data_IF_887139926609
#
_entry.id   IF_887139926609
#
_cell.length_a   1.000
_cell.length_b   1.000
_cell.length_c   1.000
_cell.angle_alpha   90.00
_cell.angle_beta   90.00
_cell.angle_gamma   90.00
#
_symmetry.space_group_name_H-M   'P 1'
#
loop_
_entity.id
_entity.type
_entity.pdbx_description
1 polymer ?
#
# COMPACT_ATOMS: atom_id res chain seq x y z
N UNK A 1 6.94 0.85 -39.45
CA UNK A 1 7.04 -0.07 -38.35
C UNK A 1 6.76 0.31 -37.29
N UNK A 2 5.25 0.24 -36.43
CA UNK A 2 4.76 1.00 -35.37
C UNK A 2 5.16 -0.39 -34.45
N UNK A 3 5.92 0.35 -33.26
CA UNK A 3 5.72 -0.62 -31.98
C UNK A 3 4.61 0.16 -30.76
N UNK A 4 4.30 -1.52 -30.67
CA UNK A 4 2.91 -1.06 -29.64
C UNK A 4 2.85 -0.67 -28.29
N UNK A 5 2.14 0.39 -28.47
CA UNK A 5 1.96 0.50 -26.63
C UNK A 5 1.55 -0.21 -25.87
N UNK A 6 2.12 -1.29 -25.30
CA UNK A 6 1.44 -2.07 -23.97
C UNK A 6 0.73 -1.34 -22.88
N UNK A 7 -0.13 -1.50 -22.86
CA UNK A 7 -1.41 -1.67 -21.66
C UNK A 7 -1.08 -1.26 -20.56
N UNK A 8 -1.47 -0.23 -19.75
CA UNK A 8 -1.46 0.04 -18.29
C UNK A 8 -2.16 -0.90 -17.58
N UNK A 9 -1.43 -2.51 -17.31
CA UNK A 9 -2.21 -3.09 -16.57
C UNK A 9 -2.35 -2.60 -15.22
N UNK A 10 -3.54 -2.55 -14.56
CA UNK A 10 -4.15 -2.01 -13.47
C UNK A 10 -4.06 -3.26 -12.27
N UNK A 11 -2.87 -3.55 -11.59
CA UNK A 11 -2.39 -4.22 -10.49
C UNK A 11 -3.51 -3.66 -9.30
N UNK A 12 -4.39 -4.48 -9.56
CA UNK A 12 -5.43 -4.41 -8.27
C UNK A 12 -4.67 -5.92 -7.36
N UNK A 13 -4.22 -5.19 -6.07
CA UNK A 13 -3.99 -6.17 -4.94
C UNK A 13 -4.46 -6.33 -4.03
N UNK A 14 -4.52 -7.90 -2.94
CA UNK A 14 -5.80 -8.00 -2.09
C UNK A 14 -5.09 -7.83 -0.87
N UNK A 15 -6.21 -7.65 -0.36
CA UNK A 15 -6.04 -6.95 1.63
C UNK A 15 -6.23 -8.77 1.89
N UNK A 16 -4.70 -9.57 2.41
CA UNK A 16 -4.77 -11.14 3.42
C UNK A 16 -4.54 -10.64 4.84
N UNK A 17 -4.93 -11.58 5.21
CA UNK A 17 -4.78 -11.62 6.61
C UNK A 17 -3.41 -12.51 7.09
N UNK A 18 -2.26 -12.39 7.60
CA UNK A 18 -1.50 -13.08 7.74
C UNK A 18 -1.64 -12.76 9.24
N UNK A 19 -1.38 -14.19 10.02
CA UNK A 19 -1.52 -15.17 11.53
C UNK A 19 -0.01 -15.31 12.05
N UNK A 20 0.50 -14.23 12.64
CA UNK A 20 1.60 -14.82 13.35
C UNK A 20 1.18 -15.63 14.99
N UNK A 21 0.28 -15.03 15.49
CA UNK A 21 -0.10 -15.58 17.03
C UNK A 21 0.85 -15.29 17.92
N UNK A 22 0.25 -16.18 19.01
CA UNK A 22 0.72 -16.07 20.35
C UNK A 22 2.05 -16.53 20.02
N UNK A 23 3.27 -15.27 21.02
CA UNK A 23 4.43 -15.91 21.16
C UNK A 23 5.09 -16.01 22.40
N UNK A 24 6.16 -16.68 23.24
CA UNK A 24 6.81 -17.15 24.33
C UNK A 24 7.88 -15.79 24.31
N UNK A 25 8.30 -15.64 23.49
CA UNK A 25 9.45 -15.00 22.82
C UNK A 25 8.54 -13.00 22.20
N UNK A 26 9.85 -12.23 22.59
CA UNK A 26 9.52 -11.10 22.19
C UNK A 26 9.57 -10.77 20.12
N UNK A 27 9.91 -11.71 19.84
CA UNK A 27 9.87 -11.70 18.29
C UNK A 27 9.27 -13.60 17.94
N UNK A 28 8.52 -13.39 16.85
CA UNK A 28 8.16 -14.59 16.25
C UNK A 28 7.52 -14.57 15.02
N UNK A 29 8.18 -15.52 13.71
CA UNK A 29 8.18 -15.39 12.53
C UNK A 29 7.67 -16.04 12.37
N UNK A 30 6.28 -16.08 10.81
CA UNK A 30 5.58 -17.29 9.96
C UNK A 30 6.23 -16.81 8.73
N UNK A 31 5.89 -18.27 7.96
CA UNK A 31 5.79 -18.02 6.64
C UNK A 31 4.87 -17.64 6.16
N UNK A 32 5.27 -16.62 5.05
CA UNK A 32 4.30 -15.82 4.36
C UNK A 32 4.91 -14.98 3.53
N UNK A 33 4.86 -15.60 2.56
CA UNK A 33 5.73 -14.60 0.89
C UNK A 33 4.95 -14.14 0.57
N UNK A 34 5.40 -13.22 -0.12
CA UNK A 34 4.89 -12.40 -1.60
C UNK A 34 3.90 -11.43 -1.39
N UNK A 35 3.66 -11.31 0.37
CA UNK A 35 2.84 -10.26 0.62
C UNK A 35 3.70 -9.04 1.24
N UNK A 36 3.27 -8.10 1.78
CA UNK A 36 3.66 -6.77 1.96
C UNK A 36 2.85 -6.39 2.76
N UNK A 37 3.74 -6.52 4.26
CA UNK A 37 2.62 -6.20 5.65
C UNK A 37 3.13 -4.71 6.05
N UNK A 38 2.45 -3.83 6.52
CA UNK A 38 2.89 -2.65 6.96
C UNK A 38 4.23 -2.95 8.21
N UNK A 39 4.78 -2.06 8.59
CA UNK A 39 5.75 -2.02 9.43
C UNK A 39 4.62 -2.02 11.15
N UNK A 40 3.90 -1.11 10.94
CA UNK A 40 3.03 -0.82 12.13
C UNK A 40 1.34 -1.95 12.24
N UNK A 41 1.82 -3.10 11.21
CA UNK A 41 0.00 -3.86 11.40
C UNK A 41 -0.23 -4.67 12.76
N UNK A 42 0.60 -4.62 13.25
CA UNK A 42 0.55 -5.20 15.04
C UNK A 42 0.50 -4.13 15.86
N UNK A 43 0.04 -2.78 15.93
CA UNK A 43 0.01 -2.01 16.36
C UNK A 43 -1.04 -1.73 17.02
N UNK A 44 -1.85 -0.84 17.76
CA UNK A 44 -3.19 -0.90 18.23
C UNK A 44 -4.26 0.36 17.67
N UNK A 45 -4.81 -0.38 17.23
CA UNK A 45 -5.82 0.23 15.84
C UNK A 45 -5.82 -0.13 14.82
N UNK A 46 -4.73 -1.04 14.33
CA UNK A 46 -3.91 -1.49 12.73
C UNK A 46 -3.75 -2.95 13.23
N UNK A 47 -3.96 -3.57 14.03
CA UNK A 47 -3.80 -5.37 13.96
C UNK A 47 -5.01 -5.91 13.30
N UNK A 48 -5.14 -6.74 12.96
CA UNK A 48 -6.60 -7.16 12.20
C UNK A 48 -7.23 -8.23 13.37
N UNK A 49 -6.49 -9.18 14.20
CA UNK A 49 -7.12 -9.68 15.48
C UNK A 49 -7.99 -8.55 16.67
N UNK A 50 -9.33 -9.79 16.70
CA UNK A 50 -9.85 -8.16 17.65
C UNK A 50 -9.74 -8.43 19.21
N UNK A 51 -9.07 -10.15 19.27
CA UNK A 51 -8.59 -10.41 21.10
C UNK A 51 -7.87 -9.39 21.56
N UNK A 52 -8.07 -8.32 22.87
CA UNK A 52 -7.03 -7.59 23.60
C UNK A 52 -6.75 -6.30 22.22
N UNK A 53 -7.89 -6.37 21.79
CA UNK A 53 -8.01 -5.02 20.78
C UNK A 53 -7.15 -3.78 21.82
N UNK A 54 -8.08 -3.22 23.05
CA UNK A 54 -7.38 -2.43 24.17
C UNK A 54 -5.68 -2.28 24.19
N UNK A 55 -5.14 -3.66 23.87
CA UNK A 55 -3.73 -4.11 24.86
C UNK A 55 -2.78 -2.72 24.09
N UNK A 56 -2.10 -1.93 24.52
CA UNK A 56 -0.79 -0.81 24.28
C UNK A 56 0.16 -1.52 23.51
N UNK A 57 0.13 -3.16 23.30
CA UNK A 57 1.11 -3.60 22.48
C UNK A 57 1.63 -2.91 21.31
N UNK A 58 2.93 -2.50 21.18
CA UNK A 58 3.54 -2.25 19.88
C UNK A 58 4.35 -3.48 19.49
N UNK A 59 4.21 -3.51 17.68
CA UNK A 59 4.94 -4.61 17.14
C UNK A 59 5.70 -3.35 16.02
N UNK A 60 7.23 -4.35 15.65
CA UNK A 60 7.86 -3.92 14.27
C UNK A 60 7.60 -4.71 13.70
N UNK A 61 6.60 -4.68 12.92
CA UNK A 61 6.43 -6.11 11.89
C UNK A 61 7.92 -6.21 10.03
N UNK A 62 8.25 -6.89 9.61
CA UNK A 62 9.33 -6.75 9.14
C UNK A 62 9.35 -8.03 7.80
N UNK A 63 9.65 -8.06 6.66
CA UNK A 63 9.17 -9.02 5.84
C UNK A 63 10.66 -9.46 5.93
N UNK A 64 11.33 -10.80 5.46
CA UNK A 64 12.26 -11.35 5.24
C UNK A 64 12.01 -12.55 3.85
N UNK A 65 12.14 -11.62 2.75
CA UNK A 65 11.73 -11.73 1.37
C UNK A 65 12.65 -13.15 0.79
N UNK A 66 13.93 -13.54 1.62
CA UNK A 66 14.83 -14.05 1.08
C UNK A 66 13.99 -15.74 1.79
N UNK A 67 13.74 -15.46 2.91
CA UNK A 67 13.18 -16.33 3.89
C UNK A 67 11.37 -16.84 3.37
N UNK A 68 11.03 -16.01 2.74
CA UNK A 68 9.28 -15.61 2.52
C UNK A 68 9.04 -15.57 3.95
N UNK A 69 9.54 -14.64 4.64
CA UNK A 69 8.67 -15.06 6.15
C UNK A 69 8.23 -13.44 6.38
N UNK A 70 7.16 -13.75 7.46
CA UNK A 70 6.97 -12.40 7.96
C UNK A 70 7.32 -12.39 9.80
N UNK A 71 7.59 -11.39 9.65
CA UNK A 71 8.24 -11.22 11.46
C UNK A 71 7.68 -9.84 12.17
N UNK A 72 7.13 -10.66 13.69
CA UNK A 72 7.03 -9.38 14.23
C UNK A 72 7.68 -9.25 15.52
N UNK A 73 8.43 -8.16 16.37
CA UNK A 73 8.95 -8.25 17.14
C UNK A 73 7.99 -6.95 18.44
N UNK A 74 7.73 -7.38 19.64
CA UNK A 74 6.97 -6.46 20.19
C UNK A 74 8.25 -5.64 20.84
N UNK A 75 8.16 -4.07 20.61
CA UNK A 75 8.70 -2.94 20.92
C UNK A 75 8.86 -2.79 22.75
N UNK A 76 7.74 -2.80 23.11
CA UNK A 76 7.62 -2.10 24.22
C UNK A 76 7.91 -3.28 25.67
N UNK A 77 8.44 -4.47 25.30
CA UNK A 77 8.46 -5.50 26.01
C UNK A 77 9.35 -6.32 25.76
N UNK A 78 10.26 -7.26 26.28
CA UNK A 78 10.97 -8.12 26.23
C UNK A 78 10.12 -9.65 26.58
N UNK A 79 9.30 -9.57 27.02
CA UNK A 79 7.94 -10.82 27.18
C UNK A 79 7.87 -11.24 25.90
N UNK A 80 7.30 -12.08 25.54
CA UNK A 80 6.18 -12.56 24.62
C UNK A 80 5.17 -12.14 24.86
N UNK A 81 3.71 -12.34 23.76
CA UNK A 81 2.32 -11.85 23.97
C UNK A 81 1.43 -13.05 24.16
N UNK A 82 0.36 -12.58 24.54
CA UNK A 82 -0.48 -13.53 24.44
C UNK A 82 -1.55 -13.62 23.40
N UNK A 83 -2.15 -12.46 22.82
CA UNK A 83 -2.74 -12.08 21.86
C UNK A 83 -2.78 -13.06 20.60
N UNK A 84 -3.57 -13.28 19.71
CA UNK A 84 -3.66 -14.23 18.72
C UNK A 84 -3.24 -13.24 17.28
N UNK A 85 -2.14 -12.92 17.34
CA UNK A 85 -1.48 -11.57 16.60
C UNK A 85 -1.99 -11.59 15.37
N UNK A 86 -2.62 -11.19 14.52
CA UNK A 86 -3.07 -10.94 12.73
C UNK A 86 -2.96 -9.64 12.25
N UNK A 87 -2.48 -9.81 11.44
CA UNK A 87 -1.55 -8.52 10.35
C UNK A 87 -2.80 -8.84 9.30
N UNK A 88 -2.74 -7.01 8.74
CA UNK A 88 -3.64 -6.61 7.39
C UNK A 88 -2.50 -6.64 6.62
N UNK A 89 -2.17 -7.22 5.56
CA UNK A 89 -1.47 -7.43 4.52
C UNK A 89 -1.98 -7.44 3.02
N UNK A 90 -0.89 -6.98 2.26
CA UNK A 90 -1.42 -6.73 0.70
C UNK A 90 -0.51 -8.27 0.22
N UNK A 91 -1.35 -9.06 -0.95
CA UNK A 91 -0.78 -10.12 -1.40
C UNK A 91 -0.03 -9.25 -2.81
N UNK A 92 0.88 -9.12 -3.14
CA UNK A 92 1.89 -8.66 -3.97
C UNK A 92 1.58 -9.35 -5.63
N UNK A 93 1.24 -10.82 -5.21
CA UNK A 93 0.73 -11.26 -6.56
C UNK A 93 -0.65 -10.10 -7.13
N UNK A 94 -0.06 -10.47 -8.38
CA UNK A 94 -1.01 -9.71 -9.13
C UNK A 94 -2.34 -10.57 -9.53
N UNK A 95 -3.66 -9.84 -9.22
CA UNK A 95 -4.87 -10.28 -9.86
C UNK A 95 -4.62 -9.98 -11.48
N UNK A 96 -4.68 -10.70 -12.06
CA UNK A 96 -5.12 -10.62 -13.74
C UNK A 96 -6.36 -10.64 -13.84
N UNK A 97 -7.09 -9.56 -13.54
CA UNK A 97 -7.85 -8.91 -14.55
C UNK A 97 -7.98 -9.14 -15.84
N UNK A 98 -8.10 -10.33 -16.66
CA UNK A 98 -8.50 -10.43 -18.01
C UNK A 98 -10.24 -9.81 -18.18
N UNK A 99 -9.99 -8.35 -18.32
CA UNK A 99 -11.14 -7.49 -19.04
C UNK A 99 -11.24 -8.22 -20.59
N UNK A 100 -12.40 -8.38 -20.95
CA UNK A 100 -12.11 -9.13 -22.17
C UNK A 100 -12.41 -7.34 -23.01
N UNK A 101 -11.81 -6.79 -23.70
CA UNK A 101 -12.20 -5.62 -24.41
C UNK A 101 -13.33 -5.73 -25.02
N UNK A 102 -14.49 -5.08 -24.91
CA UNK A 102 -15.36 -5.14 -25.85
C UNK A 102 -14.87 -4.31 -27.27
N UNK A 103 -14.73 -5.48 -28.28
CA UNK A 103 -14.46 -4.71 -30.00
C UNK A 103 -15.16 -4.36 -30.60
N UNK A 104 -15.30 -3.00 -30.12
CA UNK A 104 -15.81 -1.35 -31.01
C UNK A 104 -14.38 -1.07 -31.64
N UNK A 105 -15.56 -1.19 -33.30
CA UNK A 105 -14.48 -1.10 -34.21
C UNK A 105 -13.66 0.10 -34.43
N UNK A 106 -12.26 0.18 -34.72
CA UNK A 106 -10.99 1.30 -35.36
C UNK A 106 -12.13 2.28 -36.44
N UNK A 107 -11.77 3.30 -34.92
CA UNK A 107 -12.12 4.90 -35.69
C UNK A 107 -10.89 5.45 -36.13
N UNK A 108 -10.54 6.37 -37.00
CA UNK A 108 -9.42 6.44 -37.64
C UNK A 108 -8.65 7.66 -36.55
N UNK A 109 -7.32 8.03 -37.20
CA UNK A 109 -6.49 8.94 -36.24
C UNK A 109 -6.97 10.28 -36.69
N UNK A 110 -7.86 11.43 -35.42
CA UNK A 110 -7.35 12.38 -35.39
C UNK A 110 -5.74 12.88 -34.86
N UNK A 111 -5.00 13.72 -34.74
CA UNK A 111 -4.04 14.21 -34.24
C UNK A 111 -3.86 14.76 -32.98
N UNK A 112 -3.68 14.01 -32.11
CA UNK A 112 -3.68 14.90 -30.59
C UNK A 112 -2.06 15.91 -30.65
N UNK A 113 -3.11 16.64 -30.34
CA UNK A 113 -2.53 17.92 -30.03
C UNK A 113 -2.41 17.52 -28.03
N UNK A 114 -1.63 17.50 -26.98
CA UNK A 114 -1.45 17.37 -25.58
C UNK A 114 -1.85 18.22 -24.83
N UNK A 115 -3.42 18.12 -24.87
CA UNK A 115 -4.02 18.87 -24.20
C UNK A 115 -5.01 18.34 -23.46
N UNK A 116 -4.75 17.68 -22.23
CA UNK A 116 -5.72 16.50 -21.48
C UNK A 116 -6.81 17.27 -20.68
N UNK A 117 -7.69 17.42 -22.32
CA UNK A 117 -8.71 18.43 -22.58
C UNK A 117 -9.82 17.62 -23.11
N UNK A 118 -10.97 17.67 -22.60
CA UNK A 118 -12.25 16.54 -23.40
C UNK A 118 -12.14 17.65 -24.53
N UNK A 119 -13.29 16.91 -26.06
CA UNK A 119 -14.06 17.40 -27.13
C UNK A 119 -14.22 19.14 -26.82
N UNK A 120 -15.03 18.81 -25.41
CA UNK A 120 -16.00 20.34 -24.93
C UNK A 120 -14.99 21.00 -24.11
N UNK A 121 -13.92 20.98 -23.93
CA UNK A 121 -12.97 21.46 -23.35
C UNK A 121 -12.70 21.48 -21.84
N UNK A 122 -13.61 20.12 -21.29
CA UNK A 122 -13.00 20.24 -19.95
C UNK A 122 -11.93 19.52 -19.80
N UNK A 123 -11.37 19.76 -19.00
CA UNK A 123 -10.21 19.22 -17.76
C UNK A 123 -10.06 17.67 -17.83
N UNK A 124 -9.81 16.60 -18.57
CA UNK A 124 -10.06 15.08 -17.47
C UNK A 124 -8.93 14.46 -16.92
N UNK A 125 -7.98 15.27 -16.39
CA UNK A 125 -6.51 15.06 -15.09
C UNK A 125 -7.66 14.45 -13.97
N UNK A 126 -9.02 14.59 -13.89
CA UNK A 126 -9.64 13.71 -12.74
C UNK A 126 -10.20 12.96 -12.97
N UNK A 127 -10.24 11.99 -14.34
CA UNK A 127 -10.75 10.92 -14.23
C UNK A 127 -9.71 10.02 -14.00
N UNK A 128 -8.54 10.24 -13.83
CA UNK A 128 -7.85 8.91 -13.53
C UNK A 128 -8.24 8.37 -12.14
N UNK A 129 -7.99 7.17 -11.75
CA UNK A 129 -8.56 6.65 -10.22
C UNK A 129 -7.15 7.55 -9.36
N UNK A 130 -7.60 7.55 -8.56
CA UNK A 130 -6.84 8.59 -7.25
C UNK A 130 -6.13 7.12 -6.67
N UNK A 131 -5.60 6.64 -7.16
CA UNK A 131 -4.27 5.35 -6.09
C UNK A 131 -4.35 5.81 -5.01
N UNK A 132 -4.81 5.52 -3.68
CA UNK A 132 -3.75 5.73 -2.48
C UNK A 132 -3.21 4.95 -2.04
N UNK A 133 -1.81 5.44 -1.62
CA UNK A 133 -0.84 4.49 -0.87
C UNK A 133 -0.69 4.58 0.60
N UNK A 134 -0.91 3.69 0.99
CA UNK A 134 -1.19 3.74 2.53
C UNK A 134 0.60 3.36 3.24
N UNK A 135 1.31 4.80 3.35
CA UNK A 135 2.59 4.41 3.78
C UNK A 135 2.75 4.07 5.42
N UNK A 136 1.77 4.04 5.83
CA UNK A 136 1.92 4.11 7.62
C UNK A 136 2.32 4.95 8.06
N UNK A 137 2.23 4.87 9.26
CA UNK A 137 2.81 5.39 10.60
C UNK A 137 4.45 5.61 10.81
N UNK A 138 5.28 6.47 11.18
CA UNK A 138 6.92 6.38 11.19
C UNK A 138 7.21 6.86 12.48
N UNK A 139 7.90 6.37 12.95
CA UNK A 139 9.08 7.26 14.47
C UNK A 139 10.25 7.93 13.60
N UNK A 140 10.50 7.99 12.30
CA UNK A 140 11.62 8.38 11.99
C UNK A 140 10.91 9.16 10.94
N UNK A 141 12.31 9.84 10.95
CA UNK A 141 12.19 11.15 9.49
C UNK A 141 11.77 10.47 7.93
N UNK A 142 12.07 9.14 7.40
CA UNK A 142 11.68 8.81 6.14
C UNK A 142 11.45 7.44 6.39
N UNK A 143 10.66 6.73 5.47
CA UNK A 143 10.05 5.50 5.08
C UNK A 143 9.21 5.43 4.03
N UNK A 144 10.45 3.96 3.70
CA UNK A 144 10.48 3.62 2.86
C UNK A 144 9.19 2.37 2.01
N UNK A 145 8.41 2.53 1.81
CA UNK A 145 7.55 1.08 1.08
C UNK A 145 7.81 0.00 -0.37
N UNK A 146 7.83 -0.75 -0.31
CA UNK A 146 7.58 -1.24 -1.75
C UNK A 146 6.26 -1.43 -2.24
N UNK A 147 5.96 -0.63 -3.26
CA UNK A 147 4.75 -0.39 -4.13
C UNK A 147 5.27 -0.57 -5.36
N UNK A 148 4.59 -1.64 -6.20
CA UNK A 148 4.53 -1.74 -7.93
C UNK A 148 4.71 -0.24 -8.63
N UNK A 149 4.36 -0.30 -9.84
CA UNK A 149 3.81 0.95 -10.84
C UNK A 149 3.11 1.81 -10.27
N UNK A 150 3.05 2.64 -9.35
CA UNK A 150 2.59 3.68 -8.65
C UNK A 150 3.77 4.90 -9.27
N UNK A 151 3.24 6.33 -9.92
CA UNK A 151 3.86 7.30 -9.48
C UNK A 151 3.06 8.00 -8.78
N UNK A 152 4.18 8.42 -7.68
CA UNK A 152 3.57 9.52 -6.99
C UNK A 152 4.28 10.89 -7.31
N UNK A 153 3.54 11.99 -7.35
CA UNK A 153 4.46 13.41 -7.36
C UNK A 153 4.75 13.68 -6.10
N UNK A 154 6.18 14.14 -6.31
CA UNK A 154 7.27 14.70 -5.06
C UNK A 154 6.27 15.39 -4.03
N UNK A 155 5.39 15.63 -3.83
CA UNK A 155 4.58 16.63 -3.15
C UNK A 155 3.16 15.72 -3.14
N UNK A 156 2.80 14.63 -3.18
CA UNK A 156 1.66 13.95 -3.09
C UNK A 156 1.53 13.31 -1.80
N UNK A 157 2.31 13.62 -0.60
CA UNK A 157 2.14 13.35 0.76
C UNK A 157 2.11 14.98 1.40
N UNK A 158 2.14 15.85 0.62
CA UNK A 158 1.92 17.70 1.35
C UNK A 158 0.89 17.63 1.39
N UNK A 159 0.66 18.72 2.41
CA UNK A 159 -0.55 19.58 3.07
C UNK A 159 -1.67 19.55 1.92
N UNK A 160 -3.04 18.85 2.02
CA UNK A 160 -3.65 19.67 0.95
C UNK A 160 -3.80 18.63 -0.36
N UNK A 161 -2.69 17.49 -0.30
CA UNK A 161 -2.62 16.54 -1.28
C UNK A 161 -2.78 14.99 -0.74
N UNK A 162 -2.34 15.24 0.58
CA UNK A 162 -2.68 13.73 1.04
C UNK A 162 -4.10 13.44 2.03
N UNK A 163 -4.31 12.39 1.27
CA UNK A 163 -5.73 12.12 1.86
C UNK A 163 -5.56 11.20 3.15
N UNK A 164 -4.94 11.20 3.93
CA UNK A 164 -5.29 11.18 5.32
C UNK A 164 -5.46 12.04 6.00
N UNK A 165 -6.41 11.94 6.65
CA UNK A 165 -7.38 13.01 7.76
C UNK A 165 -7.32 13.18 9.18
N UNK A 166 -5.91 11.83 10.06
CA UNK A 166 -5.75 12.18 10.85
C UNK A 166 -4.45 13.63 11.20
N UNK A 167 -4.47 14.47 11.87
CA UNK A 167 -3.43 15.75 11.76
C UNK A 167 -3.56 16.18 10.94
N UNK A 168 -4.67 16.61 10.47
CA UNK A 168 -5.14 17.51 9.29
C UNK A 168 -4.83 19.13 9.30
N UNK A 169 -4.78 19.22 10.27
CA UNK A 169 -4.23 20.64 10.82
C UNK A 169 -2.41 20.79 11.01
N UNK A 170 -1.85 19.58 10.69
CA UNK A 170 -0.39 19.67 10.92
C UNK A 170 0.03 20.30 9.60
N UNK A 171 1.39 21.32 9.51
CA UNK A 171 1.82 21.89 8.80
C UNK A 171 3.37 20.86 8.59
N UNK A 172 3.47 20.11 8.25
CA UNK A 172 4.44 18.95 7.87
C UNK A 172 4.13 18.66 6.44
N UNK A 173 5.30 18.87 5.69
CA UNK A 173 5.28 18.82 4.53
C UNK A 173 6.40 17.74 4.22
N UNK A 174 5.56 16.82 3.02
CA UNK A 174 6.75 15.09 3.07
C UNK A 174 7.41 15.76 1.19
N UNK A 175 7.94 14.88 0.96
CA UNK A 175 9.16 14.93 -0.03
C UNK A 175 8.97 13.16 -0.48
N UNK A 176 8.09 12.98 -1.44
CA UNK A 176 8.02 11.93 -1.91
C UNK A 176 9.10 11.39 -2.80
N UNK A 177 10.23 10.31 -2.87
CA UNK A 177 11.02 9.96 -4.02
C UNK A 177 10.35 8.42 -4.20
N UNK A 178 11.09 8.19 -5.47
CA UNK A 178 10.95 6.80 -6.12
C UNK A 178 11.71 6.11 -6.64
#
# INVERSE_FOLDING_TARGET
DIEESQDAHEFVYRAVTVTIGKSGASSKCVRAAGVYCPPDAGDRGRRANLDYSDLLDDFEVTMDDDKGAVCAKRTADIRGWGMNLQLTCIDLTPLSMTTPIPSWGTLPPMFFNDTDTDPNGRDTSQRRPVVVVDVGTSHKSEKCIYRGNVYCTKDSASRGKRVNLDYSDSMDEFEVTM
#
